data_IF_811897174063
#
_entry.id   IF_811897174063
#
_cell.length_a   1.000
_cell.length_b   1.000
_cell.length_c   1.000
_cell.angle_alpha   90.00
_cell.angle_beta   90.00
_cell.angle_gamma   90.00
#
_symmetry.space_group_name_H-M   'P 1'
#
loop_
_entity.id
_entity.type
_entity.pdbx_description
1 polymer ?
#
# COMPACT_ATOMS: atom_id res chain seq x y z
N UNK A 1 -13.89 0.53 -13.16
CA UNK A 1 -12.53 1.23 -12.91
C UNK A 1 -11.33 1.04 -13.50
N UNK A 2 -10.57 2.06 -13.91
CA UNK A 2 -9.15 1.40 -14.60
C UNK A 2 -8.50 0.80 -14.10
N UNK A 3 -7.75 -0.07 -15.06
CA UNK A 3 -7.06 -1.15 -13.97
C UNK A 3 -5.71 -0.66 -13.08
N UNK A 4 -5.93 -0.51 -11.61
CA UNK A 4 -4.44 0.04 -11.18
C UNK A 4 -3.52 -0.16 -11.58
N UNK A 5 -3.00 -1.01 -12.23
CA UNK A 5 -1.42 -1.30 -12.93
C UNK A 5 -0.94 -0.81 -14.45
N UNK A 6 -2.03 -0.47 -15.37
CA UNK A 6 -2.18 0.07 -16.34
C UNK A 6 -1.64 1.34 -16.47
N UNK A 7 -0.52 1.64 -17.58
CA UNK A 7 -0.23 3.27 -17.57
C UNK A 7 -0.32 3.20 -18.98
N UNK A 8 -1.18 3.67 -20.24
CA UNK A 8 -1.20 3.49 -21.52
C UNK A 8 -0.16 4.70 -21.85
N UNK A 9 0.11 4.59 -22.95
CA UNK A 9 0.99 5.92 -24.09
C UNK A 9 0.15 6.96 -23.48
N UNK A 10 1.16 8.43 -22.99
CA UNK A 10 0.56 9.53 -23.42
C UNK A 10 -0.24 9.97 -24.66
N UNK A 11 0.00 9.49 -26.01
CA UNK A 11 -0.25 9.63 -27.09
C UNK A 11 -1.69 8.66 -27.09
N UNK A 12 -2.26 7.67 -26.86
CA UNK A 12 -3.21 7.42 -26.94
C UNK A 12 -4.93 7.83 -25.91
N UNK A 13 -5.58 8.05 -26.46
CA UNK A 13 -6.65 8.24 -26.74
C UNK A 13 -7.43 7.36 -25.39
N UNK A 14 -7.99 7.63 -24.32
CA UNK A 14 -8.50 7.47 -23.16
C UNK A 14 -9.90 6.07 -23.88
N UNK A 15 -10.43 5.28 -23.60
CA UNK A 15 -11.48 5.02 -24.05
C UNK A 15 -12.26 4.11 -23.01
N UNK A 16 -13.97 3.83 -23.02
CA UNK A 16 -14.52 3.56 -22.16
C UNK A 16 -14.08 2.05 -21.81
N UNK A 17 -13.99 0.78 -22.56
CA UNK A 17 -12.95 -0.28 -21.96
C UNK A 17 -11.96 -0.17 -20.68
N UNK A 18 -10.62 0.98 -20.77
CA UNK A 18 -9.64 1.14 -19.89
C UNK A 18 -10.28 1.39 -18.64
N UNK A 19 -11.74 1.28 -18.65
CA UNK A 19 -12.32 1.98 -16.91
C UNK A 19 -13.34 1.10 -16.89
N UNK A 20 -13.85 0.00 -17.56
CA UNK A 20 -14.60 -1.54 -17.36
C UNK A 20 -14.39 -1.97 -16.33
N UNK A 21 -13.53 -2.24 -15.82
CA UNK A 21 -13.23 -3.48 -14.60
C UNK A 21 -13.38 -3.13 -13.16
N UNK A 22 -14.34 -4.07 -12.86
CA UNK A 22 -14.92 -4.33 -11.96
C UNK A 22 -13.80 -3.89 -10.21
N UNK A 23 -14.24 -3.30 -9.29
CA UNK A 23 -13.57 -2.98 -8.08
C UNK A 23 -14.17 -2.88 -6.68
N UNK A 24 -14.86 -4.58 -6.29
CA UNK A 24 -15.35 -4.30 -5.24
C UNK A 24 -14.35 -5.22 -4.12
N UNK A 25 -15.22 -4.76 -2.90
CA UNK A 25 -14.88 -5.45 -1.81
C UNK A 25 -15.56 -6.42 -0.79
N UNK A 26 -15.47 -7.27 -1.56
CA UNK A 26 -16.03 -8.46 0.04
C UNK A 26 -15.94 -8.31 1.14
N UNK A 27 -16.16 -8.63 2.23
CA UNK A 27 -15.80 -9.00 3.97
C UNK A 27 -16.55 -10.17 4.13
N UNK A 28 -16.03 -11.05 4.34
CA UNK A 28 -15.80 -12.52 4.42
C UNK A 28 -16.46 -13.03 6.09
N UNK A 29 -17.74 -13.02 6.18
CA UNK A 29 -18.52 -13.08 7.18
C UNK A 29 -17.90 -14.20 8.25
N UNK A 30 -17.63 -15.10 7.70
CA UNK A 30 -17.21 -16.72 8.87
C UNK A 30 -15.35 -15.92 9.24
N UNK A 31 -14.39 -15.21 8.59
CA UNK A 31 -13.31 -14.85 9.25
C UNK A 31 -13.20 -13.81 9.27
N UNK A 32 -13.79 -12.79 8.34
CA UNK A 32 -13.69 -11.13 8.49
C UNK A 32 -12.65 -10.51 7.65
N UNK A 33 -12.43 -11.60 6.93
CA UNK A 33 -11.18 -11.13 5.66
C UNK A 33 -11.82 -10.00 4.70
N UNK A 34 -11.15 -9.00 4.64
CA UNK A 34 -11.90 -8.57 3.67
C UNK A 34 -10.66 -8.70 2.07
N UNK A 35 -11.58 -8.77 1.05
CA UNK A 35 -10.66 -9.36 -0.37
C UNK A 35 -11.57 -8.61 -1.19
N UNK A 36 -10.17 -8.66 -2.20
CA UNK A 36 -11.18 -7.87 -3.62
C UNK A 36 -12.38 -8.81 -4.00
N UNK A 37 -13.24 -8.51 -4.47
CA UNK A 37 -14.23 -9.40 -5.22
C UNK A 37 -14.15 -10.13 -6.46
N UNK A 38 -13.64 -9.55 -6.86
CA UNK A 38 -13.10 -10.30 -8.45
C UNK A 38 -11.54 -9.14 -9.05
N UNK A 39 -11.07 -9.63 -9.96
CA UNK A 39 -10.26 -9.27 -10.56
C UNK A 39 -9.86 -9.86 -11.95
N UNK A 40 -10.47 -8.92 -13.12
CA UNK A 40 -10.40 -9.31 -14.79
C UNK A 40 -9.14 -8.52 -14.86
N UNK A 41 -8.06 -8.03 -14.24
CA UNK A 41 -6.60 -6.86 -15.21
C UNK A 41 -5.82 -8.27 -15.05
N UNK A 42 -5.04 -8.38 -15.90
CA UNK A 42 -3.78 -9.00 -16.24
C UNK A 42 -2.23 -8.34 -16.37
N UNK A 43 -2.74 -6.60 -15.96
CA UNK A 43 -1.39 -5.73 -16.09
C UNK A 43 -0.64 -5.74 -15.20
N UNK A 44 1.02 -5.65 -15.32
CA UNK A 44 1.81 -5.92 -14.11
C UNK A 44 2.17 -4.39 -13.97
N UNK A 45 1.87 -4.10 -13.28
CA UNK A 45 2.96 -2.27 -12.74
C UNK A 45 4.02 -2.35 -12.85
N UNK A 46 4.29 -1.29 -13.47
CA UNK A 46 5.91 -1.16 -13.66
C UNK A 46 6.35 -0.58 -12.70
N UNK A 47 7.71 -1.31 -12.30
CA UNK A 47 7.94 -1.21 -10.82
C UNK A 47 8.23 0.27 -10.43
N UNK A 48 8.01 0.45 -9.45
CA UNK A 48 8.27 2.04 -8.88
C UNK A 48 9.77 2.00 -8.23
N UNK A 49 10.40 3.37 -7.79
CA UNK A 49 11.57 3.50 -7.20
C UNK A 49 10.93 2.82 -5.81
N UNK A 50 11.23 2.38 -5.16
CA UNK A 50 11.64 2.02 -3.42
C UNK A 50 11.85 3.26 -2.54
N UNK A 51 10.56 4.00 -2.20
CA UNK A 51 10.94 4.83 -1.98
C UNK A 51 11.55 4.71 -0.31
N UNK A 52 11.94 6.28 0.27
CA UNK A 52 13.01 6.26 1.53
C UNK A 52 12.11 5.56 2.66
N UNK A 53 10.89 6.15 2.83
CA UNK A 53 10.09 5.57 4.03
C UNK A 53 10.00 3.89 4.03
N UNK A 54 9.92 4.00 2.64
CA UNK A 54 10.08 2.09 2.74
C UNK A 54 11.11 1.41 3.44
N UNK A 55 12.52 1.82 3.07
CA UNK A 55 13.79 1.25 3.64
C UNK A 55 14.28 1.53 4.96
N UNK A 56 13.44 2.88 5.17
CA UNK A 56 13.18 3.61 6.92
C UNK A 56 12.73 2.84 8.12
N UNK A 57 11.44 2.40 7.20
CA UNK A 57 10.53 1.42 8.68
C UNK A 57 11.08 0.39 8.32
N UNK A 58 11.55 -0.69 6.99
CA UNK A 58 11.84 -1.82 7.00
C UNK A 58 13.03 -2.34 8.23
N UNK A 59 14.74 -0.94 8.15
CA UNK A 59 15.52 -0.97 9.26
C UNK A 59 15.32 -0.73 10.43
N UNK A 60 14.01 0.22 11.02
CA UNK A 60 13.07 0.07 12.40
C UNK A 60 12.48 -1.07 12.66
N UNK A 61 11.88 -1.80 11.50
CA UNK A 61 10.84 -2.79 11.88
C UNK A 61 11.89 -3.66 12.55
N UNK A 62 13.30 -4.07 11.62
CA UNK A 62 14.18 -5.07 12.10
C UNK A 62 14.99 -4.79 13.43
N UNK A 63 15.21 -3.63 13.72
CA UNK A 63 15.76 -2.62 14.75
C UNK A 63 14.44 -3.59 16.19
N UNK A 64 13.05 -3.15 15.87
CA UNK A 64 12.46 -3.22 16.69
C UNK A 64 11.90 -4.72 17.84
N UNK A 65 12.11 -5.90 16.30
CA UNK A 65 12.17 -6.91 16.45
C UNK A 65 13.08 -7.98 16.99
N UNK A 66 14.42 -6.97 16.99
CA UNK A 66 15.59 -7.74 17.26
C UNK A 66 15.78 -7.31 18.96
N UNK A 67 15.06 -6.03 19.23
CA UNK A 67 15.22 -5.60 20.56
C UNK A 67 14.32 -6.31 21.33
N UNK A 68 13.22 -6.69 21.23
CA UNK A 68 11.88 -7.77 21.46
C UNK A 68 12.65 -9.37 21.31
N UNK A 69 13.99 -9.42 21.03
CA UNK A 69 14.81 -10.86 20.91
C UNK A 69 13.29 -12.30 20.22
N UNK A 70 13.21 -11.74 18.64
CA UNK A 70 12.64 -12.43 17.83
C UNK A 70 13.22 -13.17 16.98
N UNK A 71 14.78 -12.42 16.63
CA UNK A 71 15.19 -12.58 15.77
C UNK A 71 16.28 -13.88 16.46
N UNK A 72 16.10 -14.75 16.20
CA UNK A 72 16.68 -16.39 16.57
C UNK A 72 17.03 -16.59 15.57
N UNK A 73 18.06 -17.60 16.01
CA UNK A 73 18.82 -18.61 14.73
C UNK A 73 20.33 -17.71 14.29
N UNK A 74 20.09 -18.47 12.60
CA UNK A 74 21.04 -18.01 11.51
C UNK A 74 20.47 -18.28 10.29
N UNK A 75 19.33 -18.05 9.99
CA UNK A 75 18.79 -18.57 8.49
C UNK A 75 17.70 -17.60 8.20
N UNK A 76 17.86 -16.87 7.68
CA UNK A 76 16.44 -16.21 6.49
C UNK A 76 16.14 -16.62 5.57
N UNK A 77 14.82 -16.52 5.35
CA UNK A 77 14.07 -16.82 3.73
C UNK A 77 13.13 -15.49 3.89
N UNK A 78 12.91 -14.67 2.76
CA UNK A 78 12.19 -13.77 2.18
C UNK A 78 11.06 -14.13 0.93
N UNK A 79 9.65 -13.53 1.40
CA UNK A 79 8.83 -14.16 0.29
C UNK A 79 8.42 -12.50 -0.55
N UNK A 80 9.26 -12.53 -1.56
CA UNK A 80 9.22 -11.19 -1.97
C UNK A 80 8.08 -10.39 -2.36
N UNK A 81 7.83 -9.09 -2.12
CA UNK A 81 6.67 -8.27 -2.47
C UNK A 81 6.88 -7.46 -3.77
N UNK A 82 5.69 -7.59 -4.24
CA UNK A 82 5.79 -6.60 -6.02
C UNK A 82 6.31 -5.20 -5.62
N UNK A 83 6.16 -4.72 -4.19
CA UNK A 83 6.10 -3.48 -3.78
C UNK A 83 8.17 -3.04 -4.32
N UNK A 84 9.02 -4.27 -4.48
CA UNK A 84 10.15 -4.26 -4.42
C UNK A 84 10.48 -4.00 -3.10
N UNK A 85 12.04 -3.62 -2.74
CA UNK A 85 12.54 -3.67 -1.25
C UNK A 85 12.94 -5.19 -1.05
N UNK A 86 13.87 -4.97 -0.07
CA UNK A 86 14.50 -6.75 0.98
C UNK A 86 14.89 -6.38 2.35
N UNK A 87 14.46 -6.60 2.84
CA UNK A 87 14.97 -6.77 4.57
C UNK A 87 16.28 -7.73 4.99
N UNK A 88 16.26 -8.88 3.66
CA UNK A 88 17.44 -10.09 3.68
C UNK A 88 18.61 -9.20 3.90
N UNK A 89 19.30 -7.70 3.12
CA UNK A 89 20.40 -7.28 3.68
C UNK A 89 20.55 -7.11 5.16
N UNK A 90 19.35 -6.58 5.88
CA UNK A 90 19.60 -5.81 7.31
C UNK A 90 19.46 -6.95 8.40
N UNK A 91 18.99 -8.72 7.36
CA UNK A 91 19.87 -9.79 8.49
C UNK A 91 21.15 -10.42 7.83
N UNK A 92 21.43 -10.18 6.75
CA UNK A 92 22.72 -10.36 6.70
C UNK A 92 23.46 -9.54 7.39
N UNK A 93 23.60 -8.24 7.44
CA UNK A 93 24.24 -7.64 8.10
C UNK A 93 23.99 -7.71 10.53
N UNK A 94 23.23 -8.78 9.96
CA UNK A 94 23.06 -9.09 11.62
C UNK A 94 24.07 -10.26 12.03
N UNK A 95 24.48 -10.99 10.58
CA UNK A 95 25.19 -13.13 10.57
C UNK A 95 24.20 -13.97 10.24
N UNK A 96 22.67 -13.28 9.33
CA UNK A 96 22.15 -14.27 9.19
C UNK A 96 22.45 -14.42 7.68
N UNK A 97 22.00 -15.85 7.16
CA UNK A 97 22.72 -16.53 5.70
C UNK A 97 20.85 -16.69 5.56
N UNK A 98 20.59 -15.91 3.95
CA UNK A 98 19.67 -16.79 3.15
C UNK A 98 19.81 -18.28 3.02
N UNK A 99 18.63 -18.57 2.98
CA UNK A 99 17.99 -19.99 2.33
C UNK A 99 16.67 -20.26 1.80
N UNK A 100 16.73 -21.10 0.75
CA UNK A 100 15.22 -21.58 0.09
C UNK A 100 14.48 -22.76 0.80
N UNK A 101 15.16 -23.14 1.86
CA UNK A 101 14.81 -24.39 3.06
C UNK A 101 13.78 -23.94 4.08
N UNK A 102 13.45 -24.53 4.95
CA UNK A 102 12.65 -23.69 6.35
C UNK A 102 13.85 -22.79 7.12
N UNK A 103 13.40 -22.00 7.43
CA UNK A 103 14.28 -20.87 8.16
C UNK A 103 13.86 -20.09 9.98
N UNK A 104 14.63 -19.95 10.28
CA UNK A 104 14.73 -19.43 11.55
C UNK A 104 13.92 -18.22 10.81
N UNK A 105 13.94 -17.23 10.39
CA UNK A 105 13.32 -15.80 10.28
C UNK A 105 12.64 -16.45 8.81
N UNK A 106 11.40 -16.25 8.86
CA UNK A 106 10.43 -15.98 7.75
C UNK A 106 10.07 -14.57 7.29
N UNK A 107 10.29 -13.77 6.07
CA UNK A 107 9.83 -12.86 6.20
C UNK A 107 8.77 -12.21 5.21
N UNK A 108 7.42 -11.96 5.38
CA UNK A 108 6.60 -11.47 4.21
C UNK A 108 6.29 -9.87 4.55
N UNK A 109 6.94 -8.91 3.51
CA UNK A 109 6.69 -7.16 4.01
C UNK A 109 5.37 -7.40 2.39
N UNK A 110 4.46 -7.19 2.46
CA UNK A 110 3.23 -6.82 1.97
C UNK A 110 3.07 -7.61 0.45
N UNK A 111 3.59 -9.01 0.60
CA UNK A 111 3.97 -9.87 -0.64
C UNK A 111 2.47 -10.49 -0.57
N UNK A 112 1.87 -11.24 0.73
CA UNK A 112 0.57 -12.34 0.76
C UNK A 112 -0.54 -11.29 0.06
N UNK A 113 -0.83 -10.31 0.16
CA UNK A 113 -2.19 -9.09 -0.65
C UNK A 113 -2.35 -9.75 -1.70
N UNK A 114 -0.98 -9.97 -2.25
CA UNK A 114 -1.01 -10.29 -3.82
C UNK A 114 -1.38 -11.46 -4.55
N UNK A 115 -1.54 -12.30 -3.70
CA UNK A 115 -2.13 -13.43 -3.81
C UNK A 115 -3.45 -14.29 -3.47
N UNK A 116 -3.62 -14.89 -4.47
CA UNK A 116 -5.83 -15.12 -4.80
C UNK A 116 -5.96 -16.07 -3.80
N UNK A 117 -5.05 -16.43 -3.81
CA UNK A 117 -5.36 -18.04 -2.62
C UNK A 117 -4.51 -17.82 -1.24
N UNK A 118 -5.27 -17.27 -0.45
CA UNK A 118 -5.05 -16.61 1.31
C UNK A 118 -4.24 -17.70 1.57
N UNK A 119 -5.63 -19.07 1.87
CA UNK A 119 -4.82 -20.01 2.80
C UNK A 119 -3.57 -20.71 1.78
N UNK A 120 -3.67 -20.47 0.72
CA UNK A 120 -2.66 -21.69 0.27
C UNK A 120 -1.27 -20.19 0.64
N UNK A 121 -1.52 -19.13 0.35
CA UNK A 121 -0.37 -18.45 0.60
C UNK A 121 0.28 -18.56 2.23
N UNK A 122 -0.61 -18.59 3.30
CA UNK A 122 -0.22 -18.79 4.68
C UNK A 122 -0.10 -20.07 4.85
N UNK A 123 0.09 -21.14 3.88
CA UNK A 123 0.52 -22.40 4.26
C UNK A 123 2.02 -22.26 3.97
N UNK A 124 2.10 -22.15 2.67
CA UNK A 124 4.06 -21.77 2.24
C UNK A 124 4.57 -21.21 3.21
N UNK A 125 4.08 -19.66 3.83
CA UNK A 125 4.62 -19.16 4.72
C UNK A 125 5.38 -19.95 6.15
N UNK A 126 4.04 -21.29 6.68
CA UNK A 126 4.10 -21.71 7.69
C UNK A 126 5.10 -22.60 8.02
N UNK A 127 4.76 -23.35 6.53
CA UNK A 127 5.96 -24.26 5.34
C UNK A 127 7.43 -23.81 5.81
N UNK A 128 7.27 -23.17 5.22
CA UNK A 128 9.03 -22.45 5.16
C UNK A 128 9.57 -21.65 6.32
N UNK A 129 8.45 -21.75 7.67
CA UNK A 129 9.18 -21.30 8.59
C UNK A 129 9.96 -22.66 9.61
N UNK A 130 11.14 -22.83 10.31
CA UNK A 130 11.31 -23.51 11.18
C UNK A 130 10.73 -23.87 12.19
N UNK A 131 10.45 -24.98 12.95
CA UNK A 131 9.70 -25.39 13.91
C UNK A 131 9.75 -24.51 15.27
N UNK A 132 11.29 -24.21 15.24
CA UNK A 132 11.86 -23.09 16.25
C UNK A 132 11.44 -21.74 15.93
N UNK A 133 11.18 -21.38 14.64
CA UNK A 133 11.32 -19.82 13.68
C UNK A 133 10.19 -19.11 13.83
N UNK A 134 10.17 -17.97 13.84
CA UNK A 134 9.54 -17.11 13.40
C UNK A 134 9.31 -16.51 12.07
N UNK A 135 7.50 -16.88 11.84
CA UNK A 135 7.39 -15.74 10.83
C UNK A 135 6.79 -14.21 10.53
N UNK A 136 7.75 -13.39 10.06
CA UNK A 136 7.23 -12.03 10.41
C UNK A 136 6.57 -11.37 9.24
N UNK A 137 5.12 -11.08 9.52
CA UNK A 137 4.02 -10.93 8.49
C UNK A 137 4.20 -9.54 8.64
N UNK A 138 4.36 -8.72 7.36
CA UNK A 138 3.94 -6.70 7.55
C UNK A 138 2.66 -6.83 6.39
N UNK A 139 1.80 -5.80 7.28
CA UNK A 139 0.24 -5.33 5.80
C UNK A 139 -0.03 -4.05 6.04
N UNK A 140 -1.16 -3.43 5.48
CA UNK A 140 -1.18 -2.34 5.63
C UNK A 140 -2.75 -2.79 6.33
N UNK A 141 -2.79 -2.45 7.81
CA UNK A 141 -3.85 -2.25 8.41
C UNK A 141 -5.76 -1.94 7.88
N UNK A 142 -6.50 -2.95 7.76
CA UNK A 142 -7.98 -2.61 7.52
C UNK A 142 -8.60 -1.32 8.98
N UNK A 143 -8.22 -1.71 9.87
CA UNK A 143 -8.48 -0.96 10.90
C UNK A 143 -8.18 0.65 10.49
N UNK A 144 -6.83 0.65 10.01
CA UNK A 144 -5.90 2.45 9.96
C UNK A 144 -6.90 2.63 8.31
N UNK A 145 -7.02 1.47 7.24
CA UNK A 145 -7.52 1.83 6.13
C UNK A 145 -8.53 2.57 6.19
N UNK A 146 -9.54 1.84 7.23
CA UNK A 146 -10.77 2.16 7.71
C UNK A 146 -11.08 3.76 8.85
N UNK A 147 -10.29 3.58 9.42
CA UNK A 147 -10.72 5.15 10.21
C UNK A 147 -9.46 6.01 9.47
N UNK A 148 -8.58 6.47 8.45
CA UNK A 148 -8.69 7.24 7.95
C UNK A 148 -9.01 7.44 6.14
N UNK A 149 -10.39 6.61 6.36
CA UNK A 149 -10.55 6.64 5.12
C UNK A 149 -9.90 6.25 3.34
N UNK A 150 -9.11 5.43 3.79
CA UNK A 150 -8.02 5.62 2.45
C UNK A 150 -8.66 4.19 1.82
N UNK A 151 -9.88 4.60 1.23
CA UNK A 151 -10.33 3.90 -0.07
C UNK A 151 -9.72 3.51 -1.12
N UNK A 152 -8.65 4.40 -1.43
CA UNK A 152 -7.95 4.03 -2.77
C UNK A 152 -6.76 2.91 -2.47
N UNK A 153 -6.62 2.17 -1.48
CA UNK A 153 -5.71 0.86 -0.69
C UNK A 153 -6.81 -0.08 -1.56
N UNK A 154 -7.93 -0.06 -1.91
CA UNK A 154 -8.29 -1.01 -2.64
C UNK A 154 -8.17 -0.76 -4.29
N UNK A 155 -7.78 -1.70 -4.71
CA UNK A 155 -6.86 -1.62 -6.03
C UNK A 155 -6.72 -3.15 -6.24
N UNK A 156 -6.89 -3.14 -7.91
CA UNK A 156 -6.39 -4.55 -8.48
C UNK A 156 -5.19 -5.36 -8.31
N UNK A 157 -5.12 -6.30 -8.18
CA UNK A 157 -3.86 -6.65 -7.69
C UNK A 157 -3.44 -7.21 -6.43
N UNK A 158 -4.40 -6.10 -5.40
CA UNK A 158 -4.64 -6.56 -4.16
C UNK A 158 -5.75 -7.79 -3.28
N UNK A 159 -5.06 -8.79 -3.78
CA UNK A 159 -6.67 -9.45 -3.06
C UNK A 159 -7.04 -9.46 -1.27
N UNK A 160 -6.12 -9.38 -0.93
CA UNK A 160 -6.48 -9.18 0.67
C UNK A 160 -6.33 -8.26 1.39
N UNK A 161 -7.27 -7.88 2.84
CA UNK A 161 -7.31 -6.50 3.17
C UNK A 161 -7.06 -6.76 4.83
N UNK A 162 -6.30 -7.28 5.21
CA UNK A 162 -6.23 -7.75 7.13
C UNK A 162 -6.49 -6.70 8.00
N UNK A 163 -7.45 -7.36 8.27
CA UNK A 163 -7.44 -7.00 10.14
C UNK A 163 -6.69 -8.18 11.09
N UNK A 164 -6.34 -7.64 12.21
CA UNK A 164 -5.17 -8.42 13.22
C UNK A 164 -6.02 -9.84 13.22
N UNK A 165 -8.11 -9.50 13.41
CA UNK A 165 -8.44 -11.13 13.67
C UNK A 165 -8.88 -11.81 12.61
N UNK A 166 -8.80 -11.39 11.21
CA UNK A 166 -8.70 -12.03 10.14
C UNK A 166 -7.35 -12.64 9.62
N UNK A 167 -6.20 -12.00 10.12
CA UNK A 167 -4.94 -12.42 9.79
C UNK A 167 -4.87 -13.67 11.11
N UNK A 168 -5.14 -13.51 11.94
CA UNK A 168 -5.06 -14.67 13.63
C UNK A 168 -5.82 -15.71 13.28
N UNK A 169 -7.12 -15.78 12.33
CA UNK A 169 -8.03 -17.25 12.30
C UNK A 169 -6.79 -17.42 10.97
N UNK A 170 -6.09 -17.03 9.73
CA UNK A 170 -5.50 -17.48 8.42
C UNK A 170 -4.13 -17.84 9.03
N UNK A 171 -3.64 -17.31 10.30
CA UNK A 171 -2.55 -18.31 10.89
C UNK A 171 -2.78 -19.24 11.78
N UNK A 172 -4.05 -19.66 12.15
CA UNK A 172 -4.74 -20.70 13.13
C UNK A 172 -4.71 -22.13 12.30
N UNK A 173 -5.44 -21.56 11.39
CA UNK A 173 -5.95 -22.25 10.32
C UNK A 173 -4.43 -23.39 9.47
N UNK A 174 -3.57 -22.60 9.56
CA UNK A 174 -1.90 -22.96 9.27
C UNK A 174 -1.32 -23.17 10.37
N UNK A 175 -1.64 -24.09 11.46
CA UNK A 175 -0.94 -24.10 13.05
C UNK A 175 -0.06 -23.27 13.36
N UNK A 176 -0.34 -21.58 13.13
CA UNK A 176 0.84 -20.77 13.87
C UNK A 176 -0.16 -20.18 14.52
N UNK A 177 0.16 -19.63 15.32
CA UNK A 177 -0.42 -18.44 16.51
C UNK A 177 0.66 -17.22 16.70
N UNK A 178 -0.19 -16.46 16.92
CA UNK A 178 0.59 -14.43 16.74
C UNK A 178 0.96 -14.25 18.27
N UNK A 179 2.21 -14.49 18.54
CA UNK A 179 3.00 -13.89 19.14
C UNK A 179 3.26 -12.38 19.84
N UNK A 180 3.28 -11.65 18.69
CA UNK A 180 3.62 -10.01 19.26
C UNK A 180 2.76 -9.34 17.92
N UNK A 181 2.74 -8.18 18.24
CA UNK A 181 2.95 -7.08 17.03
C UNK A 181 3.57 -6.06 17.45
N UNK A 182 4.03 -5.05 16.15
CA UNK A 182 4.25 -3.98 15.79
C UNK A 182 3.46 -2.77 15.12
N UNK A 183 3.21 -1.53 15.26
CA UNK A 183 2.60 -0.48 14.59
C UNK A 183 3.38 0.58 14.33
N UNK A 184 3.39 0.68 13.18
CA UNK A 184 4.33 2.00 12.56
C UNK A 184 3.23 2.91 11.57
N UNK A 185 3.48 4.00 11.11
CA UNK A 185 2.85 4.91 11.06
C UNK A 185 2.96 4.88 9.04
N UNK A 186 4.17 4.05 8.66
CA UNK A 186 3.85 3.96 7.13
C UNK A 186 2.68 3.46 6.96
N UNK A 187 1.91 4.48 5.37
CA UNK A 187 0.85 4.70 4.38
C UNK A 187 -0.08 4.76 5.74
N UNK A 188 -0.14 5.24 6.67
CA UNK A 188 -1.13 5.69 7.93
C UNK A 188 -1.58 4.63 8.52
N UNK A 189 -0.85 3.39 9.08
CA UNK A 189 -1.37 2.06 9.91
C UNK A 189 -0.36 1.26 9.09
N UNK A 190 0.80 0.73 9.23
CA UNK A 190 0.84 -0.49 9.13
C UNK A 190 1.57 -1.60 10.08
N UNK A 191 0.78 -2.55 10.43
CA UNK A 191 0.75 -3.59 11.57
C UNK A 191 2.44 -4.50 11.03
N UNK A 192 3.22 -4.90 11.80
CA UNK A 192 4.03 -6.13 11.52
C UNK A 192 3.65 -7.32 12.64
N UNK A 193 3.54 -8.11 12.42
CA UNK A 193 3.60 -9.27 13.19
C UNK A 193 4.53 -10.57 13.39
N UNK A 194 4.67 -11.27 14.79
CA UNK A 194 5.35 -12.26 14.73
C UNK A 194 4.39 -13.65 15.25
N UNK A 195 4.73 -14.46 14.42
CA UNK A 195 3.56 -16.09 14.32
C UNK A 195 4.74 -16.91 15.01
N UNK A 196 4.44 -18.40 15.42
CA UNK A 196 5.23 -18.93 15.84
C UNK A 196 4.54 -20.37 15.47
N UNK A 197 5.11 -21.25 15.30
CA UNK A 197 4.39 -22.64 15.14
C UNK A 197 3.32 -23.37 16.57
N UNK A 198 4.29 -22.72 17.59
CA UNK A 198 3.72 -23.00 19.31
C UNK A 198 1.89 -22.56 19.34
N UNK A 199 1.60 -23.08 20.06
CA UNK A 199 -0.03 -22.73 20.78
C UNK A 199 0.66 -21.74 21.67
N UNK A 200 0.52 -20.60 21.90
CA UNK A 200 1.35 -19.10 22.57
C UNK A 200 -0.55 -18.67 23.06
N UNK A 201 -0.53 -17.77 24.40
CA UNK A 201 -1.44 -16.82 24.62
C UNK A 201 -1.02 -15.43 23.77
N UNK A 202 -1.14 -14.53 22.67
CA UNK A 202 -0.97 -13.38 22.56
C UNK A 202 -0.18 -12.91 23.70
N UNK A 203 0.06 -11.59 23.27
CA UNK A 203 0.59 -10.99 24.73
C UNK A 203 -0.26 -9.47 24.40
N UNK A 204 -0.54 -8.77 24.98
CA UNK A 204 -1.36 -7.42 26.10
C UNK A 204 -1.41 -6.74 24.52
N UNK A 205 -0.54 -6.85 24.18
CA UNK A 205 -0.01 -5.61 22.67
C UNK A 205 -1.50 -6.02 21.90
N UNK A 206 -1.19 -7.17 21.51
CA UNK A 206 -2.49 -8.01 20.28
C UNK A 206 -3.16 -8.55 20.95
N UNK A 207 -4.11 -8.40 21.85
CA UNK A 207 -5.15 -8.06 22.53
C UNK A 207 -5.65 -7.15 22.78
N UNK A 208 -5.30 -5.74 23.01
CA UNK A 208 -5.56 -4.46 22.96
C UNK A 208 -5.92 -3.98 21.54
N UNK A 209 -4.96 -4.30 20.39
CA UNK A 209 -5.43 -4.50 18.89
C UNK A 209 -6.90 -5.39 18.51
N UNK A 210 -6.60 -6.65 19.02
CA UNK A 210 -7.89 -7.15 18.30
C UNK A 210 -9.13 -6.84 19.03
N UNK A 211 -9.08 -6.24 20.05
CA UNK A 211 -10.09 -5.36 21.25
C UNK A 211 -10.44 -4.54 20.18
N UNK A 212 -9.88 -3.25 19.23
CA UNK A 212 -9.84 -2.15 19.49
C UNK A 212 -10.56 -2.41 17.92
N UNK A 213 -10.30 -3.95 17.02
CA UNK A 213 -11.06 -3.88 15.66
C UNK A 213 -11.91 -4.96 15.68
N UNK A 214 -12.87 -4.42 16.98
CA UNK A 214 -14.23 -5.69 17.18
C UNK A 214 -14.92 -4.89 16.15
N UNK A 215 -15.33 -3.51 15.88
CA UNK A 215 -16.23 -3.25 14.38
C UNK A 215 -16.30 -3.54 13.64
N UNK A 216 -15.13 -3.68 12.98
CA UNK A 216 -14.15 -4.23 11.96
C UNK A 216 -15.05 -5.89 11.05
N UNK A 217 -15.58 -6.29 11.49
CA UNK A 217 -16.64 -7.68 11.32
C UNK A 217 -17.61 -6.69 10.95
N UNK A 218 -18.47 -5.47 11.06
CA UNK A 218 -19.37 -4.92 10.83
C UNK A 218 -19.11 -4.57 9.03
N UNK A 219 -20.31 -4.93 7.96
CA UNK A 219 -20.07 -4.39 6.91
C UNK A 219 -20.02 -2.68 6.86
N UNK A 220 -20.99 -2.27 7.44
CA UNK A 220 -21.54 -1.10 7.68
C UNK A 220 -20.58 -0.22 8.07
N UNK A 221 -19.00 -1.03 8.78
CA UNK A 221 -18.01 0.38 9.41
C UNK A 221 -17.40 0.05 8.05
N UNK A 222 -16.97 -0.95 7.10
CA UNK A 222 -16.00 -0.99 6.01
C UNK A 222 -16.83 -0.09 4.78
N UNK A 223 -18.10 -0.09 4.44
CA UNK A 223 -18.95 0.41 3.62
C UNK A 223 -18.78 2.19 4.07
N UNK A 224 -18.06 2.76 5.19
CA UNK A 224 -17.54 3.73 5.17
C UNK A 224 -17.25 4.51 4.22
N UNK A 225 -15.62 3.49 3.63
CA UNK A 225 -14.96 3.95 2.54
C UNK A 225 -15.74 4.04 1.43
N UNK A 226 -16.56 3.66 0.78
CA UNK A 226 -17.49 3.97 -0.27
C UNK A 226 -17.92 5.69 -0.26
N UNK A 227 -18.40 6.13 0.90
CA UNK A 227 -18.85 7.19 1.38
C UNK A 227 -17.61 8.10 1.32
N UNK A 228 -16.29 7.32 1.79
CA UNK A 228 -14.63 8.35 1.61
C UNK A 228 -14.97 8.46 0.31
N UNK A 229 -15.08 7.50 -0.64
CA UNK A 229 -13.96 7.87 -1.83
C UNK A 229 -15.42 8.86 -2.72
N UNK A 230 -16.54 9.01 -2.68
CA UNK A 230 -17.56 9.70 -3.33
C UNK A 230 -17.26 10.85 -2.44
N UNK A 231 -16.83 11.16 -1.16
CA UNK A 231 -16.76 12.59 -0.48
C UNK A 231 -15.35 13.17 -1.21
N UNK A 232 -14.49 12.47 -1.32
CA UNK A 232 -13.09 12.78 -1.69
C UNK A 232 -12.43 12.90 -3.12
N UNK A 233 -13.46 11.98 -4.01
CA UNK A 233 -13.49 12.16 -5.18
C UNK A 233 -13.83 13.60 -5.62
N UNK A 234 -15.11 14.09 -5.06
CA UNK A 234 -15.65 15.49 -5.17
C UNK A 234 -14.84 16.79 -4.42
N UNK A 235 -14.28 16.17 -3.52
CA UNK A 235 -13.33 17.65 -2.97
C UNK A 235 -12.46 17.63 -3.71
N UNK A 236 -11.36 17.03 -4.30
CA UNK A 236 -10.61 16.86 -5.15
C UNK A 236 -10.93 17.60 -6.73
N UNK A 237 -11.74 17.59 -6.94
CA UNK A 237 -12.42 17.86 -8.51
C UNK A 237 -12.90 19.27 -7.97
N UNK A 238 -13.22 19.60 -6.92
CA UNK A 238 -13.70 20.98 -6.94
C UNK A 238 -12.31 21.73 -6.04
N UNK A 239 -11.50 21.29 -5.42
CA UNK A 239 -10.21 21.85 -5.60
C UNK A 239 -9.45 22.37 -6.73
N UNK A 240 -9.38 21.02 -7.56
CA UNK A 240 -8.93 21.47 -8.56
C UNK A 240 -9.42 22.52 -9.69
N UNK A 241 -10.46 22.89 -9.85
CA UNK A 241 -11.91 23.75 -10.57
C UNK A 241 -11.19 25.35 -9.39
N UNK A 242 -11.09 24.87 -8.50
CA UNK A 242 -10.96 26.45 -7.71
C UNK A 242 -9.67 27.10 -8.03
N UNK A 243 -8.71 26.11 -8.11
CA UNK A 243 -7.26 26.50 -8.29
C UNK A 243 -7.17 26.84 -9.95
N UNK A 244 -7.60 26.20 -10.76
CA UNK A 244 -7.88 26.15 -12.27
C UNK A 244 -8.66 27.96 -12.09
N UNK A 245 -9.78 28.36 -11.49
CA UNK A 245 -10.40 29.50 -11.60
C UNK A 245 -9.53 30.74 -11.04
N UNK A 246 -8.25 30.23 -10.23
CA UNK A 246 -7.54 31.20 -9.91
C UNK A 246 -6.30 31.31 -11.18
N UNK A 247 -6.11 30.61 -11.93
CA UNK A 247 -5.26 30.73 -12.47
C UNK A 247 -4.02 30.14 -12.44
N UNK A 248 -4.16 28.90 -11.52
CA UNK A 248 -3.17 28.14 -11.00
C UNK A 248 -3.05 26.86 -12.02
N UNK A 249 -1.71 26.79 -12.26
CA UNK A 249 -1.08 25.54 -12.89
C UNK A 249 -0.98 24.26 -11.75
N UNK A 250 -1.33 23.26 -11.87
CA UNK A 250 -1.56 22.58 -11.04
C UNK A 250 -0.96 20.94 -11.51
N UNK A 251 -0.06 20.94 -10.88
CA UNK A 251 0.91 19.26 -11.15
C UNK A 251 0.75 18.45 -10.01
N UNK A 252 0.91 17.07 -10.41
CA UNK A 252 0.63 16.00 -8.93
C UNK A 252 2.29 15.52 -9.48
N UNK A 253 2.73 14.96 -7.82
CA UNK A 253 3.76 13.66 -7.54
C UNK A 253 3.90 12.48 -7.30
N UNK A 254 4.24 11.26 -8.35
CA UNK A 254 3.73 9.95 -7.88
C UNK A 254 2.31 9.51 -8.82
N UNK A 255 3.21 8.72 -9.96
CA UNK A 255 1.61 7.79 -10.86
C UNK A 255 1.97 6.67 -9.98
N UNK A 256 1.62 6.72 -8.66
CA UNK A 256 0.96 5.67 -8.14
C UNK A 256 -0.53 5.06 -8.45
N UNK A 257 -0.61 3.63 -8.48
CA UNK A 257 -1.69 3.21 -9.11
C UNK A 257 -2.77 3.44 -8.02
N UNK A 258 -2.60 3.45 -6.63
CA UNK A 258 -4.00 4.24 -5.66
C UNK A 258 -4.25 5.58 -6.34
N UNK A 259 -3.76 6.35 -6.53
CA UNK A 259 -3.97 7.59 -7.59
C UNK A 259 -4.85 7.28 -8.56
N UNK A 260 -4.87 6.68 -9.58
CA UNK A 260 -5.43 6.04 -10.74
C UNK A 260 -7.18 6.11 -10.24
N UNK A 261 -7.50 5.89 -9.57
CA UNK A 261 -8.86 5.49 -8.85
C UNK A 261 -9.23 6.69 -8.51
N UNK A 262 -8.56 7.42 -7.47
CA UNK A 262 -9.36 8.74 -7.13
C UNK A 262 -9.03 9.93 -8.39
N UNK A 263 -8.10 10.21 -9.30
CA UNK A 263 -8.18 10.75 -10.67
C UNK A 263 -9.18 10.35 -11.19
N UNK A 264 -9.70 9.44 -11.33
CA UNK A 264 -11.21 8.87 -12.19
C UNK A 264 -11.95 9.25 -11.68
N UNK A 265 -12.57 8.63 -10.87
CA UNK A 265 -13.60 9.14 -9.95
C UNK A 265 -13.96 10.65 -10.03
N UNK A 266 -12.35 11.45 -9.69
CA UNK A 266 -12.67 13.03 -9.84
C UNK A 266 -12.74 13.88 -10.96
N UNK A 267 -13.09 12.67 -11.85
CA UNK A 267 -13.31 12.97 -13.73
C UNK A 267 -12.15 13.97 -13.88
N UNK A 268 -10.89 13.91 -13.56
CA UNK A 268 -9.99 14.34 -13.55
C UNK A 268 -9.17 14.45 -15.32
N UNK A 269 -8.76 15.83 -15.34
CA UNK A 269 -8.34 15.54 -17.08
C UNK A 269 -6.85 16.67 -17.10
N UNK A 270 -6.13 16.53 -18.05
CA UNK A 270 -5.40 17.70 -17.98
C UNK A 270 -5.58 19.01 -18.28
N UNK A 271 -6.94 19.66 -18.20
CA UNK A 271 -7.10 20.78 -18.51
C UNK A 271 -7.18 21.29 -16.99
N UNK A 272 -7.49 20.23 -16.08
CA UNK A 272 -7.48 20.31 -14.40
C UNK A 272 -6.08 20.45 -13.79
N UNK A 273 -5.36 18.92 -13.99
CA UNK A 273 -4.39 18.30 -13.46
C UNK A 273 -3.23 18.23 -14.45
N UNK A 274 -2.22 19.18 -14.90
CA UNK A 274 -1.57 19.24 -16.15
C UNK A 274 -0.48 18.41 -16.51
N UNK A 275 -0.27 17.44 -15.73
CA UNK A 275 0.42 16.47 -15.42
C UNK A 275 0.89 15.76 -14.16
N UNK A 276 1.03 14.36 -13.79
CA UNK A 276 1.92 13.68 -12.94
C UNK A 276 3.27 13.34 -12.75
N UNK A 277 4.25 13.90 -12.21
CA UNK A 277 5.59 13.74 -12.02
C UNK A 277 5.49 12.16 -11.36
N UNK A 278 6.52 11.67 -12.07
CA UNK A 278 7.33 9.86 -11.75
C UNK A 278 8.69 9.98 -11.38
N UNK A 279 9.46 9.52 -10.40
CA UNK A 279 10.93 9.42 -10.74
C UNK A 279 11.23 8.06 -11.46
N UNK A 280 10.14 6.99 -11.86
CA UNK A 280 10.45 5.40 -12.49
C UNK A 280 10.11 6.02 -14.09
N UNK A 281 11.57 6.44 -15.08
CA UNK A 281 11.13 5.86 -16.04
C UNK A 281 10.11 5.21 -17.22
N UNK A 282 10.12 3.82 -16.31
CA UNK A 282 9.48 2.78 -17.07
C UNK A 282 7.81 3.57 -16.98
N UNK A 283 6.89 4.56 -15.99
CA UNK A 283 6.12 5.55 -15.83
C UNK A 283 6.39 6.74 -17.02
N UNK A 284 7.23 7.51 -17.54
CA UNK A 284 7.66 8.43 -18.09
C UNK A 284 6.73 8.06 -19.58
N UNK A 285 6.35 9.32 -19.81
CA UNK A 285 5.95 9.33 -21.04
C UNK A 285 4.77 8.60 -21.38
N UNK A 286 3.92 8.07 -20.39
CA UNK A 286 2.92 7.17 -20.23
C UNK A 286 1.70 8.28 -19.69
N UNK A 287 0.93 7.67 -19.45
CA UNK A 287 -0.71 8.89 -18.78
C UNK A 287 -1.25 7.87 -17.68
N UNK A 288 -1.88 8.57 -16.89
CA UNK A 288 -2.63 7.68 -15.74
C UNK A 288 -3.36 7.20 -16.94
N UNK A 289 -4.09 6.06 -16.01
CA UNK A 289 -5.02 5.11 -16.83
C UNK A 289 -6.51 5.56 -16.23
N UNK A 290 -7.33 5.94 -17.29
CA UNK A 290 -8.81 6.28 -17.20
C UNK A 290 -8.91 7.76 -17.31
N UNK A 291 -7.45 8.85 -18.00
CA UNK A 291 -7.60 10.02 -17.93
C UNK A 291 -6.61 10.36 -18.73
N UNK A 292 -7.02 11.64 -19.48
CA UNK A 292 -5.92 12.27 -20.36
C UNK A 292 -4.61 12.60 -19.82
N UNK A 293 -4.72 12.39 -18.67
CA UNK A 293 -3.18 13.15 -17.55
C UNK A 293 -1.70 12.76 -17.87
N UNK A 294 -0.87 12.99 -18.36
CA UNK A 294 0.08 12.43 -18.50
C UNK A 294 1.24 12.47 -17.81
N UNK A 295 2.02 11.11 -17.78
CA UNK A 295 3.42 11.10 -16.90
C UNK A 295 4.61 11.35 -17.30
N UNK A 296 5.11 12.52 -16.66
CA UNK A 296 6.41 13.00 -16.99
C UNK A 296 7.85 13.17 -15.64
N UNK A 297 9.31 13.32 -16.35
CA UNK A 297 9.55 13.44 -15.83
C UNK A 297 10.14 14.39 -14.50
N UNK A 298 10.25 14.35 -13.28
CA UNK A 298 10.97 15.37 -12.20
C UNK A 298 11.17 16.79 -12.75
N UNK A 299 12.72 16.54 -13.31
CA UNK A 299 13.10 17.95 -14.23
C UNK A 299 11.78 19.00 -15.10
N UNK A 300 11.37 17.83 -15.48
CA UNK A 300 9.98 18.95 -16.19
C UNK A 300 9.09 19.03 -15.66
N UNK A 301 8.77 18.60 -14.22
CA UNK A 301 7.99 19.30 -13.35
C UNK A 301 8.70 20.36 -12.51
N UNK A 302 9.88 20.74 -12.58
CA UNK A 302 10.58 21.95 -12.12
C UNK A 302 10.46 22.36 -12.87
N UNK A 303 11.07 22.75 -14.23
CA UNK A 303 11.04 22.92 -15.70
C UNK A 303 9.85 23.90 -15.83
N UNK A 304 8.72 22.89 -15.25
CA UNK A 304 7.35 23.82 -15.90
C UNK A 304 6.99 24.61 -14.64
N UNK A 305 7.39 24.72 -13.59
CA UNK A 305 7.22 26.00 -12.72
C UNK A 305 6.12 26.09 -11.92
N UNK A 306 5.62 24.94 -11.50
CA UNK A 306 3.87 24.61 -11.27
C UNK A 306 3.58 25.54 -9.95
N UNK A 307 2.03 26.23 -9.94
CA UNK A 307 1.78 26.84 -8.83
C UNK A 307 1.39 25.81 -7.15
N UNK A 308 0.86 24.89 -7.49
CA UNK A 308 0.64 23.64 -6.67
C UNK A 308 1.29 22.25 -6.92
N UNK A 309 1.36 21.90 -6.32
CA UNK A 309 1.48 20.15 -6.74
C UNK A 309 1.43 18.92 -5.77
N UNK A 310 0.41 18.70 -5.93
CA UNK A 310 -0.74 17.54 -5.44
C UNK A 310 0.01 16.28 -5.27
N UNK A 311 0.49 16.04 -3.87
CA UNK A 311 1.98 14.64 -3.42
C UNK A 311 0.30 13.47 -3.34
N UNK A 312 0.50 12.83 -4.27
CA UNK A 312 -0.22 11.18 -4.21
C UNK A 312 0.03 10.43 -3.27
N UNK A 313 0.95 10.40 -2.78
CA UNK A 313 1.79 9.62 -1.36
C UNK A 313 2.23 10.69 -0.59
N UNK A 314 1.32 10.87 0.49
CA UNK A 314 2.11 11.66 1.69
C UNK A 314 3.12 11.52 2.11
N UNK A 315 3.47 9.95 2.67
CA UNK A 315 4.93 9.57 2.82
C UNK A 315 5.87 9.98 2.13
N UNK A 316 5.86 10.40 0.96
CA UNK A 316 7.02 10.91 0.34
C UNK A 316 6.95 12.02 0.47
N UNK A 317 6.62 13.44 0.88
CA UNK A 317 6.37 14.44 1.35
C UNK A 317 8.46 14.73 2.02
N UNK A 318 8.52 14.20 2.65
CA UNK A 318 10.31 14.77 3.33
C UNK A 318 11.46 14.18 2.25
N UNK A 319 11.14 12.65 1.50
CA UNK A 319 12.09 12.82 0.35
C UNK A 319 11.94 13.57 -0.76
N UNK A 320 10.96 14.18 -1.34
CA UNK A 320 10.84 14.80 -2.47
C UNK A 320 10.97 16.56 -2.41
N UNK A 321 10.94 16.51 -0.94
CA UNK A 321 10.89 18.24 -0.15
C UNK A 321 12.70 18.49 -0.15
N UNK A 322 13.69 17.45 0.02
CA UNK A 322 14.96 16.99 -0.03
C UNK A 322 15.59 17.31 -1.59
N UNK A 323 14.88 16.20 -2.43
CA UNK A 323 15.28 16.24 -3.51
C UNK A 323 14.92 17.54 -4.62
N UNK A 324 13.94 18.15 -4.88
CA UNK A 324 13.02 19.04 -5.19
C UNK A 324 12.80 20.78 -4.63
N UNK A 325 13.85 21.54 -3.46
CA UNK A 325 13.87 22.44 -3.10
C UNK A 325 13.11 23.54 -4.06
N UNK A 326 13.09 23.39 -5.08
CA UNK A 326 12.95 24.26 -6.09
C UNK A 326 11.38 24.47 -6.08
N UNK A 327 10.75 23.20 -5.13
CA UNK A 327 9.18 23.18 -5.62
C UNK A 327 8.94 23.48 -4.13
N UNK A 328 9.66 23.51 -2.99
CA UNK A 328 9.20 24.52 -1.57
C UNK A 328 7.75 25.21 -1.47
N UNK A 329 7.27 25.34 -0.66
CA UNK A 329 5.59 25.82 -0.67
C UNK A 329 5.08 25.96 -1.43
N UNK A 330 4.71 24.48 -2.53
CA UNK A 330 4.27 24.05 -3.98
C UNK A 330 3.26 22.71 -3.17
N UNK A 331 4.21 22.37 -2.16
CA UNK A 331 3.07 21.28 -2.20
C UNK A 331 1.83 20.56 -1.46
N UNK A 332 1.21 20.22 -2.16
CA UNK A 332 -0.21 20.03 -1.35
C UNK A 332 -0.32 18.60 -0.75
N UNK A 333 0.11 18.30 0.65
CA UNK A 333 -0.66 16.58 0.80
C UNK A 333 -1.66 16.51 1.23
N UNK A 334 -2.34 17.29 1.78
CA UNK A 334 -3.45 17.15 2.20
C UNK A 334 -4.70 18.76 1.79
N UNK A 335 -5.61 18.33 0.96
CA UNK A 335 -6.62 19.00 0.48
C UNK A 335 -7.45 18.87 1.93
N UNK A 336 -8.03 20.31 2.30
CA UNK A 336 -8.53 20.46 3.73
C UNK A 336 -10.30 19.56 3.67
N UNK A 337 -10.71 19.23 2.27
CA UNK A 337 -11.65 19.09 2.13
C UNK A 337 -12.00 16.95 2.18
N UNK A 338 -10.50 16.95 2.02
CA UNK A 338 -10.06 15.33 1.50
C UNK A 338 -10.06 14.46 3.45
N UNK A 339 -9.82 15.85 4.06
CA UNK A 339 -9.37 15.40 5.51
C UNK A 339 -10.86 14.63 6.33
#
# INVERSE_FOLDING_TARGET
>A
MPAADDFPSARAVPTADESGHPLAMDLCAACGLAQLAEDDTHTAEPRGVEPLALRDQAAEAVQRVAASGWLGGRTVREFASPHGGSWVPLLVERGFTETDGPADVVIDSFGMMHEADQLQAFARRAAATAPNGVLLVQFHSLGAIVAHGQWTALRHGHFAYYSLTALRRLLEATGMSIATAWEFDLYGGTVLVAAVHAEITPDERVCAMLDAETELAEVDTVRRLQRDADRQARALRAWLERENARGHRVYAYGAASRAISLLHLAGVHRGLLSAVADASPAKQGRRMSGTDVPIIAPSELVAAQPDRVLLTLPDLLPEVSGLWPELEGRWVVDIPELS
#
